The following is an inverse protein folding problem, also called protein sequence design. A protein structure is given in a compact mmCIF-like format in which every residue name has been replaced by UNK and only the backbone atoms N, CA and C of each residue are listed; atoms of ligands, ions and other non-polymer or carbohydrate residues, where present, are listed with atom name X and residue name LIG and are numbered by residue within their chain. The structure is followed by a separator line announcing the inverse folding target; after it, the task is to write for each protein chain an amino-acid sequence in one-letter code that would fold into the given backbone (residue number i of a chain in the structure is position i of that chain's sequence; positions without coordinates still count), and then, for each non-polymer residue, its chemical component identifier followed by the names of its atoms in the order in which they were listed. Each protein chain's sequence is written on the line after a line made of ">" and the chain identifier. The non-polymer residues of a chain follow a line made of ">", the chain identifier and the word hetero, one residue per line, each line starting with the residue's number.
data_IF_470862833164
#
_entry.id   IF_470862833164
#
_cell.length_a   1.000
_cell.length_b   1.000
_cell.length_c   1.000
_cell.angle_alpha   90.00
_cell.angle_beta   90.00
_cell.angle_gamma   90.00
#
_symmetry.space_group_name_H-M   'P 1'
#
loop_
_entity.id
_entity.type
_entity.pdbx_description
1 polymer ?
#
# COMPACT_ATOMS: atom_id res chain seq x y z
N UNK A 1 -37.13 64.19 22.30
CA UNK A 1 -37.77 63.98 20.63
C UNK A 1 -36.45 63.92 19.56
N UNK A 2 -35.78 62.77 19.38
CA UNK A 2 -34.76 63.11 18.27
C UNK A 2 -35.36 63.76 17.24
N UNK A 3 -34.90 64.50 15.91
CA UNK A 3 -35.83 64.75 15.13
C UNK A 3 -35.68 63.55 14.31
N UNK A 4 -36.49 63.57 13.40
CA UNK A 4 -36.61 62.25 12.09
C UNK A 4 -36.02 62.58 11.02
N UNK A 5 -35.04 63.64 10.70
CA UNK A 5 -34.30 63.84 9.91
C UNK A 5 -32.79 63.21 9.77
N UNK A 6 -32.41 62.97 11.49
CA UNK A 6 -31.69 62.31 12.09
C UNK A 6 -31.09 60.88 11.90
N UNK A 7 -32.36 60.05 12.12
CA UNK A 7 -32.95 58.87 12.27
C UNK A 7 -32.72 58.16 10.73
N UNK A 8 -33.02 58.36 9.76
CA UNK A 8 -32.35 58.43 8.59
C UNK A 8 -31.49 58.07 7.73
N UNK A 9 -30.44 59.31 9.12
CA UNK A 9 -28.93 59.08 8.53
C UNK A 9 -28.26 57.88 8.66
N UNK A 10 -28.73 57.44 10.17
CA UNK A 10 -28.08 56.44 11.04
C UNK A 10 -28.63 54.87 9.98
N UNK A 11 -29.92 55.00 9.88
CA UNK A 11 -30.32 53.81 8.62
C UNK A 11 -29.63 53.44 7.41
N UNK A 12 -29.67 54.99 7.34
CA UNK A 12 -28.68 54.76 5.89
C UNK A 12 -27.27 54.44 6.11
N UNK A 13 -26.43 54.47 6.85
CA UNK A 13 -25.46 54.15 6.98
C UNK A 13 -24.92 52.64 7.44
N UNK A 14 -25.86 52.30 8.30
CA UNK A 14 -26.04 50.82 8.71
C UNK A 14 -26.64 49.68 7.34
N UNK A 15 -27.43 50.58 5.95
CA UNK A 15 -27.70 49.43 4.95
C UNK A 15 -26.34 50.13 3.94
N UNK A 16 -25.32 50.70 3.93
CA UNK A 16 -24.05 50.58 3.12
C UNK A 16 -23.36 49.66 3.90
N UNK A 17 -23.50 49.42 5.09
CA UNK A 17 -22.00 48.98 5.88
C UNK A 17 -22.63 47.14 5.41
N UNK A 18 -23.73 46.69 5.44
CA UNK A 18 -24.42 45.41 4.63
C UNK A 18 -24.29 44.85 3.57
N UNK A 19 -24.16 45.39 2.62
CA UNK A 19 -23.75 45.37 1.45
C UNK A 19 -21.47 45.19 1.11
N UNK A 20 -20.95 45.21 2.19
CA UNK A 20 -19.58 44.86 2.08
C UNK A 20 -19.19 43.30 2.49
N UNK A 21 -20.18 42.87 3.59
CA UNK A 21 -19.82 41.69 4.08
C UNK A 21 -20.67 40.33 3.14
N UNK A 22 -20.04 40.30 1.61
CA UNK A 22 -20.26 39.04 0.96
C UNK A 22 -19.52 39.04 -0.45
N UNK A 23 -18.56 39.22 -0.65
CA UNK A 23 -17.26 38.94 -1.24
C UNK A 23 -17.21 37.59 -0.54
N UNK A 24 -17.42 36.48 -0.86
CA UNK A 24 -17.15 35.37 -0.47
C UNK A 24 -16.20 34.76 -0.94
N UNK A 25 -14.85 35.21 -1.44
CA UNK A 25 -13.65 34.69 -2.34
C UNK A 25 -12.61 34.17 -1.32
N UNK A 26 -12.94 33.58 -0.08
CA UNK A 26 -12.28 32.65 0.31
C UNK A 26 -12.76 31.44 0.57
N UNK A 27 -13.75 31.35 -0.44
CA UNK A 27 -13.72 30.08 -0.58
C UNK A 27 -14.06 29.26 -2.28
N UNK A 28 -12.77 29.61 -2.62
CA UNK A 28 -12.26 29.12 -3.76
C UNK A 28 -11.38 28.02 -4.71
N UNK A 29 -11.48 27.61 -3.55
CA UNK A 29 -10.27 26.73 -3.61
C UNK A 29 -10.28 25.32 -4.53
N UNK A 30 -10.49 25.55 -5.56
CA UNK A 30 -10.67 24.10 -6.90
C UNK A 30 -10.46 23.09 -6.09
N UNK A 31 -11.52 22.24 -5.94
CA UNK A 31 -11.66 20.70 -5.62
C UNK A 31 -10.39 19.85 -6.22
N UNK A 32 -9.35 19.04 -5.93
CA UNK A 32 -8.58 18.58 -6.14
C UNK A 32 -8.99 17.91 -7.58
N UNK A 33 -8.24 18.28 -9.10
CA UNK A 33 -9.29 17.59 -10.05
C UNK A 33 -8.01 16.39 -11.05
N UNK A 34 -7.13 16.24 -10.03
CA UNK A 34 -5.54 15.30 -10.76
C UNK A 34 -5.72 14.02 -9.80
N UNK A 35 -5.12 13.16 -10.40
CA UNK A 35 -4.75 11.56 -9.40
C UNK A 35 -3.80 11.46 -10.34
N UNK A 36 -2.30 10.89 -9.38
CA UNK A 36 -1.42 9.96 -9.47
C UNK A 36 -1.14 8.34 -8.90
N UNK A 37 -1.04 7.52 -9.86
CA UNK A 37 -1.37 5.83 -9.84
C UNK A 37 0.38 5.81 -10.82
N UNK A 38 0.91 4.52 -10.45
CA UNK A 38 1.83 4.00 -10.88
C UNK A 38 1.94 2.98 -10.01
N UNK A 39 3.16 1.96 -10.59
CA UNK A 39 3.79 0.89 -10.20
C UNK A 39 5.48 0.95 -9.53
N UNK A 40 5.61 0.58 -8.67
CA UNK A 40 7.31 0.23 -8.12
C UNK A 40 7.99 -1.26 -9.74
N UNK A 41 8.76 -0.65 -10.13
CA UNK A 41 9.44 -2.27 -10.81
C UNK A 41 10.55 -2.16 -9.98
N UNK A 42 10.98 -3.65 -9.99
CA UNK A 42 12.36 -3.79 -9.66
C UNK A 42 13.06 -3.60 -11.07
N UNK A 43 14.45 -3.01 -10.92
CA UNK A 43 15.43 -2.36 -11.46
C UNK A 43 15.94 -3.73 -12.69
N UNK A 44 16.07 -4.84 -12.19
CA UNK A 44 16.97 -6.08 -12.96
C UNK A 44 16.22 -6.86 -13.23
N UNK A 45 14.64 -7.12 -12.82
CA UNK A 45 13.87 -7.85 -13.63
C UNK A 45 12.76 -7.59 -14.34
N UNK A 46 12.44 -6.26 -14.25
CA UNK A 46 11.10 -5.36 -14.53
C UNK A 46 10.04 -6.15 -14.18
N UNK A 47 9.90 -6.38 -13.18
CA UNK A 47 8.58 -6.93 -12.89
C UNK A 47 8.31 -5.89 -11.12
N UNK A 48 7.00 -6.28 -10.93
CA UNK A 48 6.48 -5.36 -9.81
C UNK A 48 7.33 -5.91 -8.99
N UNK A 49 7.52 -4.82 -7.53
CA UNK A 49 8.29 -5.45 -6.21
C UNK A 49 7.30 -5.86 -5.30
N UNK A 50 6.94 -6.48 -4.93
CA UNK A 50 5.61 -7.48 -3.88
C UNK A 50 5.96 -6.43 -2.66
N UNK A 51 5.17 -6.14 -1.91
CA UNK A 51 4.99 -5.12 -0.67
C UNK A 51 4.00 -5.62 -0.02
N UNK A 52 4.35 -5.24 1.53
CA UNK A 52 3.52 -5.41 2.62
C UNK A 52 2.28 -5.36 2.40
N UNK A 53 1.45 -5.57 2.72
CA UNK A 53 -0.28 -5.27 2.86
C UNK A 53 -0.80 -3.87 3.31
N UNK A 54 -1.30 -2.78 2.60
CA UNK A 54 -1.73 -1.77 2.70
C UNK A 54 -2.72 -1.53 4.08
N UNK A 55 -1.81 -0.63 4.82
CA UNK A 55 -2.48 -0.81 6.16
C UNK A 55 -1.34 0.18 7.65
N UNK A 56 -1.38 0.14 8.53
CA UNK A 56 -0.30 0.21 9.61
C UNK A 56 0.84 -0.01 8.97
N UNK A 57 1.73 -0.68 8.62
CA UNK A 57 2.73 -1.63 8.22
C UNK A 57 2.86 -1.81 6.67
N UNK A 58 2.14 -0.98 5.92
CA UNK A 58 1.99 -0.82 4.82
C UNK A 58 3.30 0.33 3.93
N UNK A 59 3.65 0.37 3.01
CA UNK A 59 4.61 1.19 2.37
C UNK A 59 3.81 2.32 2.34
N UNK A 60 4.47 3.39 2.92
CA UNK A 60 3.88 4.94 2.48
C UNK A 60 4.80 5.44 1.39
N UNK A 61 3.48 6.15 0.21
CA UNK A 61 3.89 7.44 -0.57
C UNK A 61 3.49 8.16 -0.60
N UNK A 62 4.46 9.15 -0.81
CA UNK A 62 4.41 10.61 0.05
C UNK A 62 5.22 11.65 -1.98
N UNK A 63 3.63 12.36 -1.74
CA UNK A 63 3.79 13.19 -2.83
C UNK A 63 4.22 14.69 -2.25
N UNK A 64 5.38 15.41 -2.37
CA UNK A 64 5.70 16.71 -1.67
C UNK A 64 5.44 16.92 -2.88
N UNK A 65 4.70 18.53 -2.59
CA UNK A 65 4.49 19.81 -3.68
C UNK A 65 5.51 20.55 -3.77
N UNK A 66 6.03 20.89 -5.35
CA UNK A 66 7.33 21.20 -5.77
C UNK A 66 6.58 23.01 -5.99
N UNK A 67 7.60 23.66 -5.24
CA UNK A 67 7.10 25.34 -6.23
C UNK A 67 6.03 25.97 -5.55
N UNK A 68 5.40 25.78 -4.55
CA UNK A 68 3.90 25.97 -3.70
C UNK A 68 4.29 26.70 -2.49
N UNK A 69 5.68 26.19 -1.63
CA UNK A 69 6.06 26.65 -0.53
C UNK A 69 5.51 25.58 0.99
N UNK A 70 4.55 24.53 0.14
CA UNK A 70 3.90 23.48 1.08
C UNK A 70 4.86 22.86 1.70
N UNK A 71 5.18 22.72 2.92
CA UNK A 71 5.94 21.63 3.54
C UNK A 71 5.67 20.27 4.38
N UNK A 72 4.18 20.24 3.99
CA UNK A 72 3.31 19.01 3.98
C UNK A 72 3.44 17.89 2.95
N UNK A 73 3.43 16.73 3.01
CA UNK A 73 3.10 15.66 2.21
C UNK A 73 2.03 14.97 1.79
N UNK A 74 1.35 15.05 1.04
CA UNK A 74 0.08 14.01 0.67
C UNK A 74 1.01 12.42 0.63
N UNK A 75 -0.05 11.78 1.69
CA UNK A 75 0.68 10.60 2.15
C UNK A 75 -0.78 9.44 1.78
N UNK A 76 -0.36 8.52 1.28
CA UNK A 76 -1.21 7.27 1.17
C UNK A 76 -0.39 6.30 0.60
N UNK A 77 -0.92 4.85 0.82
CA UNK A 77 -0.33 3.81 0.97
C UNK A 77 0.03 2.77 -0.64
N UNK A 78 1.22 1.79 -0.59
CA UNK A 78 0.74 1.55 -1.88
C UNK A 78 -0.03 0.01 -1.85
N UNK A 79 -0.32 -0.52 -2.56
CA UNK A 79 -1.05 -2.09 -2.99
C UNK A 79 0.31 -3.37 -2.69
N UNK A 80 -0.28 -4.36 -1.78
CA UNK A 80 0.90 -5.52 -1.76
C UNK A 80 1.44 -5.63 -2.96
N UNK A 81 0.98 -5.73 -4.56
CA UNK A 81 1.56 -6.30 -5.29
C UNK A 81 2.42 -4.69 -6.20
N UNK A 82 2.37 -3.70 -5.39
CA UNK A 82 3.63 -3.07 -5.55
C UNK A 82 3.38 -1.83 -6.44
N UNK A 83 1.72 -1.82 -6.71
CA UNK A 83 0.96 -0.77 -7.55
C UNK A 83 0.86 0.61 -6.44
N UNK A 84 0.58 1.53 -6.50
CA UNK A 84 -0.08 2.56 -5.87
C UNK A 84 -0.45 3.69 -6.77
N UNK A 85 -1.83 4.01 -6.00
CA UNK A 85 -2.74 5.16 -5.93
C UNK A 85 -3.19 6.31 -4.91
N UNK A 86 -3.29 7.74 -5.86
CA UNK A 86 -4.33 8.19 -4.84
C UNK A 86 -5.03 9.44 -6.21
N UNK A 87 -6.14 9.22 -6.34
CA UNK A 87 -7.34 9.51 -7.30
C UNK A 87 -7.46 11.34 -7.06
N UNK A 88 -7.15 11.82 -6.08
CA UNK A 88 -7.51 13.20 -5.31
C UNK A 88 -6.03 13.64 -4.51
N UNK A 89 -4.99 14.40 -6.26
CA UNK A 89 -4.23 14.98 -6.11
C UNK A 89 -4.54 16.20 -6.99
N UNK A 90 -4.09 17.53 -6.51
CA UNK A 90 -4.30 18.67 -7.19
C UNK A 90 -3.02 18.59 -8.50
N UNK A 91 -3.48 19.51 -9.25
CA UNK A 91 -2.53 18.92 -10.69
C UNK A 91 -1.50 20.29 -10.52
N UNK A 92 -0.19 19.46 -10.40
CA UNK A 92 1.59 20.32 -9.87
C UNK A 92 2.23 19.45 -9.95
N UNK A 93 3.65 20.16 -9.82
CA UNK A 93 4.81 19.25 -10.10
C UNK A 93 4.81 18.30 -8.74
N UNK A 94 5.30 17.35 -8.66
CA UNK A 94 5.44 16.53 -7.53
C UNK A 94 7.08 15.67 -7.06
N UNK A 95 7.79 15.79 -6.48
CA UNK A 95 8.29 14.40 -5.58
C UNK A 95 7.62 13.68 -5.09
N UNK A 96 7.78 12.42 -6.05
CA UNK A 96 7.43 11.21 -5.52
C UNK A 96 8.25 10.26 -4.52
N UNK A 97 8.15 9.89 -3.44
CA UNK A 97 8.77 8.97 -2.46
C UNK A 97 8.15 7.76 -2.01
N UNK A 98 8.40 6.51 -2.58
CA UNK A 98 7.87 5.50 -1.74
C UNK A 98 9.13 4.80 -0.78
N UNK A 99 8.38 4.94 0.28
CA UNK A 99 9.31 4.16 1.35
C UNK A 99 8.89 2.74 1.38
N UNK A 100 9.64 1.64 0.43
CA UNK A 100 9.87 0.21 0.54
C UNK A 100 10.94 -0.06 1.21
N UNK A 101 10.82 -1.74 1.01
CA UNK A 101 11.85 -2.72 1.53
C UNK A 101 12.98 -2.70 0.34
N UNK A 102 13.48 -1.15 0.39
CA UNK A 102 14.38 -1.17 -1.15
C UNK A 102 15.82 -0.80 -0.82
N UNK A 103 16.39 -1.19 -1.23
CA UNK A 103 18.38 -0.28 -1.37
C UNK A 103 18.08 1.00 -2.18
N UNK A 104 18.50 1.75 -0.81
CA UNK A 104 18.43 3.32 -1.39
C UNK A 104 17.06 3.98 -0.93
N UNK A 105 17.51 5.22 -1.84
CA UNK A 105 15.43 5.82 -1.86
C UNK A 105 14.77 5.87 -3.39
N UNK A 106 13.97 5.21 -3.05
CA UNK A 106 13.08 5.43 -4.22
C UNK A 106 11.87 6.52 -4.56
N UNK A 107 12.50 7.47 -5.46
CA UNK A 107 11.84 8.72 -5.94
C UNK A 107 12.14 8.87 -7.11
N UNK A 108 11.33 9.97 -7.71
CA UNK A 108 11.31 10.57 -8.94
C UNK A 108 10.44 11.93 -8.63
N UNK A 109 10.09 12.87 -9.71
CA UNK A 109 9.60 13.99 -9.97
C UNK A 109 8.39 14.01 -11.56
N UNK A 110 7.73 14.26 -11.07
CA UNK A 110 6.72 14.02 -12.28
C UNK A 110 5.34 15.64 -12.12
N UNK A 111 4.98 15.82 -13.21
CA UNK A 111 4.28 16.63 -13.60
C UNK A 111 2.53 15.91 -13.33
N UNK A 112 1.65 16.10 -12.03
CA UNK A 112 0.15 15.66 -12.10
C UNK A 112 -0.68 16.51 -13.26
N UNK A 113 -1.29 15.88 -14.22
CA UNK A 113 -2.17 16.46 -14.97
C UNK A 113 -3.65 15.48 -15.32
N UNK A 114 -4.41 15.83 -14.45
CA UNK A 114 -5.28 14.93 -14.86
C UNK A 114 -4.83 13.68 -13.94
N UNK A 115 -5.29 12.72 -14.37
CA UNK A 115 -5.04 11.51 -13.79
C UNK A 115 -3.80 10.91 -14.79
N UNK A 116 -2.78 10.70 -13.75
CA UNK A 116 -1.38 10.76 -14.37
C UNK A 116 -0.77 9.12 -14.22
N UNK A 117 -0.34 8.85 -14.92
CA UNK A 117 0.68 6.95 -14.59
C UNK A 117 2.20 8.27 -14.25
N UNK A 118 2.74 7.27 -13.41
CA UNK A 118 3.83 7.73 -12.87
C UNK A 118 4.50 5.86 -12.26
N UNK A 119 5.23 5.60 -13.12
CA UNK A 119 6.10 4.45 -12.35
C UNK A 119 7.38 4.78 -11.99
N UNK A 120 7.79 4.14 -10.81
CA UNK A 120 9.15 3.99 -10.20
C UNK A 120 10.04 2.73 -10.12
N UNK A 121 11.23 2.99 -9.95
CA UNK A 121 11.89 2.08 -10.01
C UNK A 121 12.84 1.62 -8.74
N UNK A 122 13.05 0.44 -8.57
CA UNK A 122 14.12 0.30 -6.73
C UNK A 122 14.79 -1.23 -7.45
N UNK A 123 15.91 -1.85 -6.20
CA UNK A 123 16.17 -3.00 -6.08
C UNK A 123 15.52 -2.91 -4.71
N UNK A 124 14.49 -4.24 -4.11
CA UNK A 124 14.30 -4.74 -3.38
C UNK A 124 15.85 -5.50 -2.29
N UNK A 125 15.76 -5.89 -1.01
CA UNK A 125 17.06 -6.31 -0.76
C UNK A 125 17.15 -8.03 -1.15
N UNK A 126 15.69 -8.39 -1.63
CA UNK A 126 16.08 -10.07 -1.58
C UNK A 126 14.34 -10.26 -3.01
N UNK A 127 14.69 -11.21 -3.70
CA UNK A 127 13.79 -12.06 -4.29
C UNK A 127 13.25 -12.86 -4.16
N UNK A 128 12.20 -12.92 -4.07
CA UNK A 128 11.23 -14.66 -3.72
C UNK A 128 10.42 -15.07 -4.56
N UNK A 129 11.19 -16.07 -5.17
CA UNK A 129 10.29 -16.52 -6.24
C UNK A 129 9.42 -18.23 -5.18
N UNK A 130 8.37 -17.77 -5.51
CA UNK A 130 7.47 -19.03 -4.58
C UNK A 130 6.33 -19.77 -5.79
N UNK A 131 5.82 -21.21 -5.50
CA UNK A 131 4.83 -21.88 -6.02
C UNK A 131 4.28 -22.66 -5.04
N UNK A 132 3.10 -22.69 -5.27
CA UNK A 132 2.60 -23.38 -4.06
C UNK A 132 0.95 -24.49 -5.13
N UNK A 133 0.93 -25.45 -4.47
CA UNK A 133 0.38 -26.53 -5.01
C UNK A 133 -1.07 -27.05 -3.78
N UNK A 134 -2.04 -27.57 -4.00
CA UNK A 134 -3.05 -28.18 -3.25
C UNK A 134 -3.68 -29.65 -3.10
N UNK A 135 -3.30 -31.05 -2.42
CA UNK A 135 -3.84 -31.36 -2.91
C UNK A 135 -5.48 -31.77 -2.76
N UNK A 136 -5.78 -33.19 -3.09
CA UNK A 136 -7.35 -33.71 -2.49
C UNK A 136 -7.75 -33.67 -1.11
N UNK A 137 -6.31 -33.32 -0.22
CA UNK A 137 -6.68 -33.82 1.18
C UNK A 137 -6.54 -32.66 1.85
N UNK A 138 -6.46 -31.20 1.04
CA UNK A 138 -5.81 -30.21 1.58
C UNK A 138 -4.50 -29.72 2.13
N UNK A 139 -3.81 -30.75 1.42
CA UNK A 139 -2.45 -30.39 1.58
C UNK A 139 -1.62 -28.99 1.01
N UNK A 140 -1.24 -27.91 1.30
CA UNK A 140 -0.63 -27.15 0.66
C UNK A 140 0.59 -27.12 0.83
N UNK A 141 1.47 -27.27 -0.42
CA UNK A 141 2.91 -27.88 -0.44
C UNK A 141 3.63 -26.31 -1.28
N UNK A 142 3.91 -25.44 -0.26
CA UNK A 142 4.91 -24.23 -0.70
C UNK A 142 5.97 -24.41 -1.28
N UNK A 143 6.78 -24.07 -2.52
CA UNK A 143 8.51 -24.51 -2.60
C UNK A 143 8.53 -22.93 -2.88
N UNK A 144 9.77 -22.55 -2.53
CA UNK A 144 10.19 -21.25 -2.17
C UNK A 144 11.80 -21.32 -2.29
N UNK A 145 12.22 -19.92 -3.14
CA UNK A 145 13.81 -19.52 -3.48
C UNK A 145 14.01 -18.26 -3.29
N UNK A 146 15.10 -17.98 -2.55
CA UNK A 146 15.30 -16.59 -1.64
C UNK A 146 16.26 -16.05 -2.81
N UNK A 147 16.52 -15.04 -3.28
CA UNK A 147 17.70 -14.57 -3.73
C UNK A 147 18.15 -12.91 -3.33
N UNK A 148 19.13 -12.67 -2.51
CA UNK A 148 19.56 -11.70 -2.25
C UNK A 148 19.94 -10.95 -3.25
N UNK A 149 19.41 -9.24 -3.42
CA UNK A 149 20.03 -8.45 -4.33
C UNK A 149 21.79 -8.42 -4.54
N UNK A 150 22.31 -8.38 -3.04
CA UNK A 150 23.92 -8.21 -2.92
C UNK A 150 23.92 -9.55 -2.24
N UNK A 151 25.74 -9.95 -2.55
CA UNK A 151 25.80 -11.13 -1.70
C UNK A 151 26.17 -10.85 -0.27
N UNK A 152 26.65 -9.44 -0.17
CA UNK A 152 27.07 -8.80 1.26
C UNK A 152 25.67 -8.61 2.24
N UNK A 153 24.95 -9.05 2.32
CA UNK A 153 23.43 -8.68 3.02
C UNK A 153 23.36 -10.51 3.41
N UNK A 154 23.68 -10.03 4.76
CA UNK A 154 22.81 -10.99 6.29
C UNK A 154 21.58 -11.28 5.75
N UNK A 155 20.99 -12.45 5.41
CA UNK A 155 20.16 -12.95 5.42
C UNK A 155 20.06 -13.66 6.72
N UNK A 156 18.85 -13.60 7.37
CA UNK A 156 18.44 -14.00 8.74
C UNK A 156 17.32 -14.90 8.75
N UNK A 157 15.95 -14.84 7.74
CA UNK A 157 14.65 -15.65 8.04
C UNK A 157 14.03 -15.56 6.70
N UNK A 158 13.35 -17.07 6.47
CA UNK A 158 12.50 -16.97 5.70
C UNK A 158 11.35 -17.38 6.23
N UNK A 159 10.19 -16.71 6.23
CA UNK A 159 8.94 -17.30 6.96
C UNK A 159 8.12 -17.73 5.59
N UNK A 160 7.19 -18.84 5.53
CA UNK A 160 6.44 -19.42 4.80
C UNK A 160 5.04 -18.91 5.59
N UNK A 161 3.55 -18.62 4.34
CA UNK A 161 2.76 -17.92 5.64
C UNK A 161 1.63 -18.35 4.81
N UNK A 162 0.00 -18.70 5.17
CA UNK A 162 -0.87 -18.55 5.14
C UNK A 162 -2.68 -17.78 5.52
N UNK A 163 -3.39 -17.47 4.51
CA UNK A 163 -4.37 -17.30 5.33
C UNK A 163 -6.29 -17.28 3.81
N UNK A 164 -7.44 -17.27 4.91
CA UNK A 164 -8.51 -17.42 4.27
C UNK A 164 -8.74 -16.13 3.75
N UNK A 165 -7.71 -14.83 3.54
CA UNK A 165 -7.73 -13.47 2.95
C UNK A 165 -6.86 -13.03 1.83
N UNK A 166 -7.12 -12.23 1.29
CA UNK A 166 -5.66 -12.03 0.13
C UNK A 166 -4.89 -11.26 0.48
N UNK A 167 -5.02 -10.67 2.18
CA UNK A 167 -4.22 -9.82 2.83
C UNK A 167 -3.04 -11.16 3.65
N UNK A 168 -2.24 -10.80 3.04
CA UNK A 168 -0.85 -12.21 3.37
C UNK A 168 0.37 -11.12 3.69
N UNK A 169 1.18 -11.08 4.76
CA UNK A 169 2.25 -10.75 5.20
C UNK A 169 2.85 -11.11 6.57
N UNK A 170 3.71 -10.35 7.35
CA UNK A 170 4.39 -10.61 8.26
C UNK A 170 3.70 -10.06 9.85
N UNK A 171 2.58 -9.45 9.17
CA UNK A 171 1.62 -8.85 10.41
C UNK A 171 0.46 -10.16 11.21
N UNK A 172 0.69 -9.97 12.34
CA UNK A 172 -0.22 -11.12 12.95
C UNK A 172 -1.88 -11.09 12.35
N UNK A 173 -2.14 -9.74 12.00
CA UNK A 173 -3.75 -9.78 11.74
C UNK A 173 -3.62 -10.50 10.31
N UNK A 174 -2.51 -10.52 9.39
CA UNK A 174 -2.31 -10.90 7.93
C UNK A 174 -2.39 -12.45 7.22
N UNK A 175 -1.91 -12.95 8.78
CA UNK A 175 -1.81 -14.26 8.30
C UNK A 175 -2.44 -15.50 9.53
N UNK A 176 -2.89 -16.98 9.15
CA UNK A 176 -3.89 -17.64 9.94
C UNK A 176 -2.52 -18.24 10.87
N UNK A 177 -1.42 -18.51 9.62
CA UNK A 177 -0.06 -19.59 10.32
C UNK A 177 0.77 -18.89 9.57
N UNK A 178 1.81 -19.16 10.46
CA UNK A 178 3.52 -18.49 9.66
C UNK A 178 4.16 -19.45 10.66
N UNK A 179 5.20 -19.84 10.00
CA UNK A 179 6.36 -20.82 10.09
C UNK A 179 7.10 -19.94 9.67
N UNK A 180 8.86 -19.72 10.74
CA UNK A 180 9.88 -19.45 10.10
C UNK A 180 10.43 -20.54 10.22
N UNK A 181 11.74 -20.46 8.63
CA UNK A 181 12.55 -21.44 8.64
C UNK A 181 13.42 -21.00 8.94
N UNK A 182 13.68 -20.12 9.92
CA UNK A 182 15.24 -19.72 9.65
C UNK A 182 16.70 -19.24 8.15
N UNK A 183 17.61 -19.39 8.58
CA UNK A 183 18.56 -19.16 7.32
C UNK A 183 18.70 -19.85 6.63
N UNK A 184 17.47 -20.61 5.64
CA UNK A 184 17.57 -21.84 4.25
C UNK A 184 16.62 -20.76 3.44
N UNK A 185 17.56 -20.89 2.14
CA UNK A 185 17.37 -20.08 1.24
C UNK A 185 16.85 -20.93 -0.33
N UNK A 186 16.17 -22.03 0.26
CA UNK A 186 15.52 -22.64 -1.30
C UNK A 186 15.07 -23.67 0.18
N UNK A 187 13.85 -24.41 -0.53
CA UNK A 187 13.16 -25.63 0.41
C UNK A 187 11.78 -25.20 0.05
N UNK A 188 11.03 -26.26 0.63
CA UNK A 188 9.74 -26.66 0.64
C UNK A 188 9.09 -26.77 2.36
N UNK A 189 7.57 -26.35 2.56
CA UNK A 189 7.09 -25.89 3.34
C UNK A 189 5.05 -27.05 3.11
N UNK A 190 4.79 -27.93 4.16
CA UNK A 190 3.54 -28.17 3.67
C UNK A 190 2.24 -27.99 4.90
N UNK A 191 1.65 -27.35 4.74
CA UNK A 191 0.62 -26.98 5.35
C UNK A 191 -0.50 -28.21 5.52
N UNK A 192 -0.87 -28.48 6.88
CA UNK A 192 -1.35 -29.79 6.62
C UNK A 192 -3.44 -28.97 7.35
N UNK A 193 -4.09 -28.11 5.88
CA UNK A 193 -4.74 -27.44 6.68
C UNK A 193 -5.96 -28.39 7.24
N UNK A 194 -6.34 -29.27 6.68
CA UNK A 194 -7.64 -30.58 7.56
C UNK A 194 -7.38 -30.89 8.69
N UNK A 195 -5.84 -30.49 9.28
CA UNK A 195 -5.58 -30.96 10.25
C UNK A 195 -5.44 -29.71 11.04
N UNK A 196 -4.78 -28.38 10.46
CA UNK A 196 -5.11 -26.93 11.16
C UNK A 196 -6.44 -26.57 11.53
N UNK A 197 -6.39 -26.17 13.06
CA UNK A 197 -7.38 -25.68 14.07
C UNK A 197 -7.92 -24.30 13.39
N UNK A 198 -7.61 -23.53 13.15
CA UNK A 198 -8.19 -22.39 12.09
C UNK A 198 -8.60 -22.32 11.18
N UNK A 199 -8.47 -23.67 9.87
CA UNK A 199 -8.88 -24.18 8.90
C UNK A 199 -10.05 -24.57 9.30
N UNK A 200 -10.08 -25.27 10.06
CA UNK A 200 -11.32 -26.15 10.68
C UNK A 200 -12.21 -25.23 11.08
N UNK A 201 -12.64 -24.38 11.85
CA UNK A 201 -13.08 -23.75 12.36
C UNK A 201 -13.88 -22.47 12.29
N UNK A 202 -12.96 -22.40 11.05
CA UNK A 202 -13.03 -21.03 10.23
C UNK A 202 -13.72 -21.48 8.63
N UNK A 203 -14.17 -22.83 8.18
CA UNK A 203 -14.07 -23.26 7.36
C UNK A 203 -15.37 -22.87 6.24
N UNK A 204 -16.24 -22.26 7.13
CA UNK A 204 -17.60 -21.48 6.43
C UNK A 204 -16.95 -20.17 6.13
N UNK A 205 -15.98 -19.65 6.45
CA UNK A 205 -15.73 -17.95 5.89
C UNK A 205 -14.95 -18.39 4.61
N UNK A 206 -14.03 -19.50 3.83
CA UNK A 206 -13.49 -20.36 3.45
C UNK A 206 -14.56 -20.56 2.31
N UNK A 207 -15.42 -21.12 2.59
CA UNK A 207 -16.73 -21.44 1.69
C UNK A 207 -17.42 -20.41 1.60
N UNK A 208 -17.60 -19.60 2.05
CA UNK A 208 -18.42 -17.89 1.75
C UNK A 208 -17.30 -17.08 0.30
N UNK A 209 -15.88 -17.21 0.36
CA UNK A 209 -14.99 -17.00 -0.30
C UNK A 209 -14.67 -17.82 -1.47
N UNK A 210 -15.47 -18.58 -1.89
CA UNK A 210 -15.43 -19.57 -2.87
C UNK A 210 -14.22 -20.63 -2.77
N UNK A 211 -13.63 -21.06 -1.52
CA UNK A 211 -13.03 -21.87 -1.25
C UNK A 211 -11.36 -21.31 -1.56
N UNK A 212 -11.29 -19.99 -1.52
CA UNK A 212 -9.93 -19.28 -1.79
C UNK A 212 -9.23 -19.49 -0.14
N UNK A 213 -8.31 -19.73 -0.33
CA UNK A 213 -6.72 -19.43 0.46
C UNK A 213 -6.01 -19.28 -0.25
N UNK A 214 -4.89 -18.17 0.66
CA UNK A 214 -3.74 -17.38 0.06
C UNK A 214 -2.61 -17.41 0.27
N UNK A 215 -1.20 -17.86 0.23
CA UNK A 215 0.14 -18.00 0.41
C UNK A 215 0.65 -17.52 0.24
N UNK A 216 1.86 -17.06 1.19
CA UNK A 216 3.03 -16.21 0.73
C UNK A 216 4.02 -16.16 1.36
N UNK A 217 5.33 -15.85 0.95
CA UNK A 217 6.91 -16.17 1.33
C UNK A 217 6.93 -15.05 1.49
N UNK A 218 7.82 -14.46 2.93
CA UNK A 218 8.76 -13.21 3.29
C UNK A 218 10.08 -14.07 3.47
N UNK A 219 11.04 -13.22 3.54
CA UNK A 219 12.45 -13.12 3.89
C UNK A 219 13.07 -12.00 4.10
N UNK A 220 13.78 -12.16 5.01
CA UNK A 220 14.43 -10.64 5.99
C UNK A 220 15.74 -11.06 5.56
N UNK A 221 16.32 -10.18 4.87
CA UNK A 221 17.58 -9.69 4.73
C UNK A 221 17.80 -8.38 5.13
N UNK A 222 19.29 -8.04 6.00
CA UNK A 222 19.68 -7.16 6.47
C UNK A 222 18.45 -6.39 7.23
N UNK A 223 17.33 -6.95 8.00
CA UNK A 223 16.37 -6.78 9.30
C UNK A 223 15.36 -6.07 8.38
N UNK A 224 15.61 -6.04 6.79
CA UNK A 224 14.38 -5.84 6.12
C UNK A 224 13.70 -6.90 5.32
N UNK A 225 12.21 -6.82 5.42
CA UNK A 225 11.51 -7.80 4.82
C UNK A 225 11.20 -7.70 3.14
N UNK A 226 11.21 -8.23 2.54
CA UNK A 226 10.82 -8.53 1.08
C UNK A 226 9.83 -9.89 1.40
N UNK A 227 8.59 -9.33 0.12
CA UNK A 227 7.86 -10.61 -0.26
C UNK A 227 7.31 -11.27 -1.32
N UNK A 228 6.94 -12.50 -1.78
CA UNK A 228 6.52 -13.38 -3.15
C UNK A 228 5.91 -12.32 -3.33
N UNK A 229 5.52 -12.44 -4.50
CA UNK A 229 3.59 -12.81 -4.97
C UNK A 229 2.88 -13.43 -3.90
N UNK A 230 1.57 -13.25 -3.67
CA UNK A 230 0.68 -13.78 -2.63
C UNK A 230 -0.32 -14.79 -4.00
N UNK A 231 -0.18 -15.98 -3.73
CA UNK A 231 -0.38 -17.10 -4.37
C UNK A 231 -2.21 -17.34 -4.07
N UNK A 232 -2.80 -17.71 -4.85
CA UNK A 232 -4.22 -17.53 -4.72
C UNK A 232 -4.75 -19.86 -4.73
N UNK A 233 -4.55 -20.11 -3.71
CA UNK A 233 -5.58 -21.65 -4.06
C UNK A 233 -6.95 -21.73 -4.08
N UNK A 234 -7.78 -23.03 -4.78
CA UNK A 234 -8.96 -23.64 -3.99
C UNK A 234 -8.95 -24.69 -2.95
N UNK A 235 -8.99 -24.59 -2.01
CA UNK A 235 -9.29 -25.72 -1.14
C UNK A 235 -10.51 -26.61 -1.24
N UNK A 236 -10.36 -27.71 -1.34
CA UNK A 236 -11.10 -29.10 -1.51
C UNK A 236 -12.25 -28.50 -0.21
N UNK A 237 -13.65 -28.95 -0.50
CA UNK A 237 -14.74 -29.47 0.46
C UNK A 237 -14.68 -29.91 1.85
#
# INVERSE_FOLDING_TARGET
>A
MIKMKNIFYVFGFILIAVMNSCENEIDNLQAPNGGLHGTVYDMETNKPIPLPVAGSGGVLVSLFEIGTGATASVDFRANADGSYTNNTVFNGKYRVVVNGPFIGVCEGYTTVQGQTEFDLKATPFSRITASATISDRNQVEVAFKVNKSDESFTFTNVSVMWNYTPRVDENNANYVTKIAKGKIDEGTHVFELANDKQFVENFYKIKANGNKIYVRVSATVNGVVNYSDTIELIAND
#
